data_IF_920951426611
#
_entry.id   IF_920951426611
#
_cell.length_a   1.000
_cell.length_b   1.000
_cell.length_c   1.000
_cell.angle_alpha   90.00
_cell.angle_beta   90.00
_cell.angle_gamma   90.00
#
_symmetry.space_group_name_H-M   'P 1'
#
loop_
_entity.id
_entity.type
_entity.pdbx_description
1 polymer ?
2 non-polymer ?
3 non-polymer ?
4 non-polymer ?
5 non-polymer ?
6 non-polymer ?
7 non-polymer ?
8 water ?
#
# COMPACT_ATOMS: atom_id res chain seq x y z
N UNK A 1 -17.44 -10.32 13.60
CA UNK A 1 -15.98 -10.31 13.50
C UNK A 1 -15.46 -8.89 13.37
N UNK A 2 -14.14 -8.74 13.47
CA UNK A 2 -13.51 -7.44 13.38
C UNK A 2 -13.41 -6.91 11.95
N UNK A 3 -13.14 -5.61 11.82
CA UNK A 3 -13.08 -4.99 10.50
C UNK A 3 -11.68 -4.60 10.07
N UNK A 4 -11.40 -4.83 8.80
CA UNK A 4 -10.11 -4.42 8.24
C UNK A 4 -10.28 -3.43 7.09
N UNK A 5 -9.38 -2.45 7.00
CA UNK A 5 -9.33 -1.51 5.88
C UNK A 5 -7.88 -1.31 5.45
N UNK A 6 -7.65 -1.17 4.15
CA UNK A 6 -6.31 -0.87 3.64
C UNK A 6 -6.41 -0.38 2.21
N UNK A 7 -5.61 0.63 1.87
CA UNK A 7 -5.66 1.20 0.54
C UNK A 7 -4.29 1.24 -0.13
N UNK A 8 -4.30 1.24 -1.46
CA UNK A 8 -3.08 1.30 -2.27
C UNK A 8 -3.34 2.32 -3.38
N UNK A 9 -2.39 3.21 -3.63
CA UNK A 9 -2.60 4.23 -4.66
C UNK A 9 -2.32 3.74 -6.06
N UNK A 10 -3.17 4.16 -6.98
CA UNK A 10 -3.00 3.85 -8.39
C UNK A 10 -2.07 4.89 -9.02
N UNK A 11 -0.93 5.11 -8.36
CA UNK A 11 0.04 6.08 -8.84
C UNK A 11 1.06 5.38 -9.73
N UNK A 12 0.83 4.12 -10.05
CA UNK A 12 1.76 3.36 -10.89
C UNK A 12 1.31 1.91 -10.78
N UNK A 13 2.15 1.00 -11.26
CA UNK A 13 1.85 -0.42 -11.14
C UNK A 13 2.49 -0.90 -9.83
N UNK A 14 1.70 -1.55 -8.98
CA UNK A 14 2.20 -2.01 -7.69
C UNK A 14 3.44 -2.90 -7.82
N UNK A 15 4.31 -2.81 -6.82
CA UNK A 15 5.59 -3.50 -6.84
C UNK A 15 5.65 -4.69 -5.89
N UNK A 16 6.75 -5.44 -5.95
CA UNK A 16 6.91 -6.58 -5.07
C UNK A 16 6.97 -6.10 -3.63
N UNK A 17 7.33 -4.84 -3.46
CA UNK A 17 7.38 -4.23 -2.13
C UNK A 17 5.96 -4.05 -1.59
N UNK A 18 5.06 -3.63 -2.47
CA UNK A 18 3.65 -3.47 -2.10
C UNK A 18 3.02 -4.83 -1.79
N UNK A 19 3.41 -5.83 -2.58
CA UNK A 19 2.91 -7.18 -2.43
C UNK A 19 3.38 -7.82 -1.11
N UNK A 20 4.69 -7.80 -0.88
CA UNK A 20 5.26 -8.41 0.31
C UNK A 20 4.83 -7.68 1.58
N UNK A 21 4.79 -6.35 1.54
CA UNK A 21 4.42 -5.57 2.72
C UNK A 21 2.93 -5.51 3.06
N UNK A 22 2.07 -5.69 2.06
CA UNK A 22 0.63 -5.54 2.30
C UNK A 22 -0.31 -6.50 1.57
N UNK A 23 -0.38 -6.38 0.25
CA UNK A 23 -1.32 -7.16 -0.56
C UNK A 23 -1.35 -8.65 -0.24
N UNK A 24 -0.18 -9.23 -0.08
CA UNK A 24 -0.06 -10.66 0.20
C UNK A 24 -0.87 -11.00 1.44
N UNK A 25 -0.77 -10.16 2.46
CA UNK A 25 -1.52 -10.42 3.67
C UNK A 25 -3.03 -10.18 3.56
N UNK A 26 -3.44 -9.30 2.64
CA UNK A 26 -4.88 -9.08 2.42
C UNK A 26 -5.54 -10.42 2.10
N UNK A 27 -4.87 -11.20 1.27
CA UNK A 27 -5.39 -12.47 0.78
C UNK A 27 -5.68 -13.44 1.91
N UNK A 28 -4.79 -13.47 2.90
CA UNK A 28 -4.97 -14.34 4.05
C UNK A 28 -6.04 -13.78 4.99
N UNK A 29 -5.99 -12.47 5.21
CA UNK A 29 -6.90 -11.81 6.15
C UNK A 29 -8.37 -11.78 5.77
N UNK A 30 -8.67 -11.81 4.48
CA UNK A 30 -10.06 -11.70 4.01
C UNK A 30 -10.99 -12.77 4.59
N UNK A 31 -10.45 -13.92 4.98
CA UNK A 31 -11.30 -14.99 5.50
C UNK A 31 -11.58 -14.88 6.99
N UNK A 32 -10.77 -14.12 7.71
CA UNK A 32 -10.96 -14.02 9.15
C UNK A 32 -11.58 -12.70 9.60
N UNK A 33 -11.72 -11.75 8.68
CA UNK A 33 -12.26 -10.44 9.00
C UNK A 33 -13.20 -9.87 7.95
N UNK A 34 -13.91 -8.80 8.31
CA UNK A 34 -14.69 -8.04 7.35
C UNK A 34 -13.72 -7.01 6.79
N UNK A 35 -13.43 -7.11 5.51
CA UNK A 35 -12.39 -6.31 4.87
C UNK A 35 -12.87 -5.37 3.80
N UNK A 36 -12.25 -4.19 3.77
CA UNK A 36 -12.45 -3.19 2.72
C UNK A 36 -11.05 -2.92 2.17
N UNK A 37 -10.87 -3.14 0.87
CA UNK A 37 -9.59 -2.92 0.22
C UNK A 37 -9.83 -1.88 -0.85
N UNK A 38 -9.12 -0.77 -0.74
CA UNK A 38 -9.40 0.38 -1.57
C UNK A 38 -8.34 0.73 -2.60
N UNK A 39 -8.81 1.29 -3.71
CA UNK A 39 -7.94 1.84 -4.74
C UNK A 39 -8.02 3.34 -4.49
N UNK A 40 -7.03 3.90 -3.81
CA UNK A 40 -7.08 5.30 -3.42
C UNK A 40 -6.63 6.31 -4.47
N UNK A 41 -7.49 6.58 -5.45
CA UNK A 41 -7.20 7.54 -6.54
C UNK A 41 -7.14 9.01 -6.10
N UNK A 42 -7.84 9.35 -5.03
CA UNK A 42 -7.78 10.71 -4.52
C UNK A 42 -6.45 10.97 -3.82
N UNK A 43 -5.80 9.93 -3.33
CA UNK A 43 -4.48 10.10 -2.71
C UNK A 43 -3.45 10.21 -3.84
N UNK A 44 -3.68 9.51 -4.93
CA UNK A 44 -2.74 9.47 -6.05
C UNK A 44 -2.50 10.83 -6.69
N UNK A 45 -3.56 11.63 -6.82
CA UNK A 45 -3.42 12.98 -7.39
C UNK A 45 -2.79 14.01 -6.44
N UNK A 46 -2.28 13.60 -5.29
CA UNK A 46 -1.57 14.56 -4.44
C UNK A 46 -0.28 14.97 -5.16
N UNK A 47 0.09 14.21 -6.19
CA UNK A 47 1.19 14.59 -7.09
C UNK A 47 0.68 14.41 -8.52
N UNK A 48 1.34 15.03 -9.49
CA UNK A 48 0.88 14.92 -10.89
C UNK A 48 0.72 13.48 -11.36
N UNK A 49 -0.37 13.21 -12.06
CA UNK A 49 -0.64 11.93 -12.70
C UNK A 49 -1.26 12.27 -14.06
N UNK A 50 -0.71 11.69 -15.12
CA UNK A 50 -1.31 11.91 -16.44
C UNK A 50 -2.69 11.25 -16.36
N UNK A 51 -3.72 11.96 -16.81
CA UNK A 51 -5.09 11.47 -16.69
C UNK A 51 -5.32 10.10 -17.33
N UNK A 52 -4.79 9.90 -18.54
CA UNK A 52 -4.94 8.61 -19.22
C UNK A 52 -4.22 7.52 -18.43
N UNK A 53 -3.04 7.84 -17.93
CA UNK A 53 -2.28 6.88 -17.12
C UNK A 53 -2.99 6.56 -15.80
N UNK A 54 -3.63 7.56 -15.19
CA UNK A 54 -4.35 7.32 -13.94
C UNK A 54 -5.55 6.39 -14.15
N UNK A 55 -6.36 6.67 -15.18
CA UNK A 55 -7.54 5.85 -15.48
C UNK A 55 -7.13 4.39 -15.66
N UNK A 56 -6.03 4.20 -16.39
CA UNK A 56 -5.51 2.89 -16.67
C UNK A 56 -4.92 2.22 -15.43
N UNK A 57 -4.24 3.00 -14.59
CA UNK A 57 -3.62 2.44 -13.39
C UNK A 57 -4.67 2.02 -12.36
N UNK A 58 -5.83 2.69 -12.39
CA UNK A 58 -6.92 2.35 -11.50
C UNK A 58 -7.51 0.98 -11.83
N UNK A 59 -7.66 0.71 -13.12
CA UNK A 59 -8.23 -0.54 -13.60
C UNK A 59 -7.27 -1.70 -13.40
N UNK A 60 -5.98 -1.44 -13.65
CA UNK A 60 -4.95 -2.45 -13.44
C UNK A 60 -4.82 -2.85 -11.98
N UNK A 61 -4.90 -1.87 -11.08
CA UNK A 61 -4.79 -2.16 -9.64
C UNK A 61 -5.95 -3.06 -9.18
N UNK A 62 -7.14 -2.81 -9.71
CA UNK A 62 -8.31 -3.63 -9.37
C UNK A 62 -8.11 -5.05 -9.89
N UNK A 63 -7.59 -5.18 -11.12
CA UNK A 63 -7.34 -6.49 -11.70
C UNK A 63 -6.29 -7.25 -10.89
N UNK A 64 -5.31 -6.51 -10.37
CA UNK A 64 -4.25 -7.09 -9.55
C UNK A 64 -4.72 -7.52 -8.17
N UNK A 65 -5.60 -6.74 -7.56
CA UNK A 65 -6.20 -7.12 -6.29
C UNK A 65 -6.86 -8.51 -6.45
N UNK A 66 -7.67 -8.63 -7.49
CA UNK A 66 -8.41 -9.86 -7.76
C UNK A 66 -7.53 -11.00 -8.25
N UNK A 67 -6.50 -10.64 -9.01
CA UNK A 67 -5.57 -11.61 -9.56
C UNK A 67 -4.75 -12.28 -8.48
N UNK A 68 -4.42 -11.57 -7.41
CA UNK A 68 -3.67 -12.19 -6.32
C UNK A 68 -4.56 -13.07 -5.44
N UNK A 69 -5.87 -12.98 -5.62
CA UNK A 69 -6.76 -13.86 -4.86
C UNK A 69 -7.77 -13.21 -3.94
N UNK A 70 -7.94 -11.90 -4.01
CA UNK A 70 -8.98 -11.26 -3.20
C UNK A 70 -10.31 -11.71 -3.77
N UNK A 71 -11.16 -12.29 -2.93
CA UNK A 71 -12.49 -12.79 -3.34
C UNK A 71 -13.51 -11.72 -3.03
N UNK A 72 -14.17 -11.20 -4.06
CA UNK A 72 -15.15 -10.13 -3.89
C UNK A 72 -16.37 -10.52 -3.06
N UNK A 73 -16.55 -11.82 -2.79
CA UNK A 73 -17.64 -12.25 -1.94
C UNK A 73 -17.20 -12.30 -0.48
N UNK A 74 -15.89 -12.19 -0.25
CA UNK A 74 -15.36 -12.23 1.11
C UNK A 74 -14.84 -10.85 1.53
N UNK A 75 -14.64 -9.96 0.55
CA UNK A 75 -14.16 -8.62 0.86
C UNK A 75 -14.76 -7.59 -0.10
N UNK A 76 -14.76 -6.33 0.33
CA UNK A 76 -15.28 -5.26 -0.49
C UNK A 76 -14.10 -4.54 -1.16
N UNK A 77 -14.11 -4.55 -2.50
CA UNK A 77 -13.07 -3.90 -3.30
C UNK A 77 -13.70 -2.72 -4.05
N UNK A 78 -13.19 -1.52 -3.84
CA UNK A 78 -13.82 -0.35 -4.43
C UNK A 78 -12.83 0.78 -4.68
N UNK A 79 -13.26 1.76 -5.44
CA UNK A 79 -12.44 2.92 -5.79
C UNK A 79 -12.83 4.09 -4.88
N UNK A 80 -11.85 4.67 -4.22
CA UNK A 80 -12.06 5.79 -3.30
C UNK A 80 -13.00 6.90 -3.78
N UNK A 81 -12.74 7.43 -4.97
CA UNK A 81 -13.53 8.54 -5.53
C UNK A 81 -14.99 8.20 -5.83
N UNK A 82 -15.31 6.92 -5.92
CA UNK A 82 -16.69 6.52 -6.18
C UNK A 82 -17.52 6.53 -4.89
N UNK A 83 -16.87 6.89 -3.78
CA UNK A 83 -17.56 7.00 -2.48
C UNK A 83 -17.31 8.42 -1.94
N UNK A 84 -18.24 9.33 -2.25
CA UNK A 84 -18.08 10.74 -1.84
C UNK A 84 -17.75 10.96 -0.36
N UNK A 85 -18.16 10.02 0.48
CA UNK A 85 -17.94 10.14 1.92
C UNK A 85 -16.50 10.31 2.32
N UNK A 86 -15.59 9.77 1.51
CA UNK A 86 -14.18 9.89 1.85
C UNK A 86 -13.76 11.35 1.84
N UNK A 87 -14.15 12.07 0.79
CA UNK A 87 -13.86 13.49 0.68
C UNK A 87 -14.62 14.32 1.75
N UNK A 88 -15.85 13.91 2.07
CA UNK A 88 -16.64 14.62 3.07
C UNK A 88 -16.00 14.48 4.48
N UNK A 89 -15.68 13.27 4.88
CA UNK A 89 -15.03 13.06 6.18
C UNK A 89 -13.60 13.57 6.18
N UNK A 90 -12.98 13.65 5.02
CA UNK A 90 -11.62 14.21 4.95
C UNK A 90 -11.66 15.70 5.33
N UNK A 91 -12.67 16.41 4.84
CA UNK A 91 -12.77 17.82 5.16
C UNK A 91 -13.03 18.03 6.66
N UNK A 92 -13.96 17.26 7.23
CA UNK A 92 -14.25 17.34 8.64
C UNK A 92 -13.00 17.08 9.48
N UNK A 93 -12.23 16.06 9.10
CA UNK A 93 -11.00 15.73 9.81
C UNK A 93 -9.90 16.76 9.63
N UNK A 94 -9.83 17.39 8.47
CA UNK A 94 -8.79 18.41 8.32
C UNK A 94 -9.08 19.69 9.08
N UNK A 95 -10.31 19.79 9.58
CA UNK A 95 -10.72 20.91 10.41
C UNK A 95 -10.38 20.63 11.88
N UNK A 96 -9.99 19.40 12.20
CA UNK A 96 -9.57 19.09 13.56
C UNK A 96 -8.07 18.81 13.69
N UNK A 97 -7.39 18.50 12.58
CA UNK A 97 -5.95 18.29 12.62
C UNK A 97 -5.22 19.63 12.67
N UNK A 98 -4.09 19.67 13.35
CA UNK A 98 -3.29 20.89 13.45
C UNK A 98 -2.26 20.95 12.34
N UNK A 99 -1.99 22.15 11.82
CA UNK A 99 -1.02 22.31 10.74
C UNK A 99 0.34 21.73 11.13
N UNK A 100 0.77 21.97 12.35
CA UNK A 100 2.07 21.48 12.81
C UNK A 100 2.14 19.96 12.75
N UNK A 101 1.03 19.29 13.07
CA UNK A 101 0.98 17.83 13.03
C UNK A 101 1.20 17.33 11.60
N UNK A 102 0.68 18.08 10.65
CA UNK A 102 0.81 17.74 9.24
C UNK A 102 2.24 18.00 8.77
N UNK A 103 2.78 19.14 9.18
CA UNK A 103 4.13 19.53 8.78
C UNK A 103 5.20 18.60 9.33
N UNK A 104 4.89 17.89 10.39
CA UNK A 104 5.87 17.00 11.00
C UNK A 104 5.87 15.59 10.45
N UNK A 105 4.93 15.28 9.55
CA UNK A 105 4.87 13.94 8.97
C UNK A 105 6.13 13.71 8.14
N UNK A 106 6.80 12.58 8.37
CA UNK A 106 8.02 12.29 7.64
C UNK A 106 7.78 12.10 6.14
N UNK A 107 6.65 11.50 5.78
CA UNK A 107 6.31 11.32 4.37
C UNK A 107 6.24 12.65 3.66
N UNK A 108 5.64 13.65 4.32
CA UNK A 108 5.50 14.98 3.75
C UNK A 108 6.86 15.64 3.57
N UNK A 109 7.64 15.68 4.65
CA UNK A 109 8.97 16.27 4.61
C UNK A 109 9.81 15.62 3.53
N UNK A 110 9.67 14.30 3.41
CA UNK A 110 10.38 13.52 2.40
C UNK A 110 9.93 13.89 0.99
N UNK A 111 8.66 13.59 0.68
CA UNK A 111 8.11 13.86 -0.64
C UNK A 111 8.12 15.32 -1.04
N UNK A 112 8.22 16.21 -0.06
CA UNK A 112 8.28 17.64 -0.34
C UNK A 112 9.73 18.11 -0.27
N UNK A 113 10.61 17.17 0.04
CA UNK A 113 12.03 17.45 0.15
C UNK A 113 12.64 17.92 -1.16
N UNK A 114 13.16 19.15 -1.15
CA UNK A 114 13.84 19.72 -2.31
C UNK A 114 12.96 20.34 -3.40
N UNK A 115 11.67 20.48 -3.13
CA UNK A 115 10.76 21.06 -4.12
C UNK A 115 10.40 22.52 -3.83
N UNK A 116 10.36 23.33 -4.88
CA UNK A 116 10.06 24.75 -4.74
C UNK A 116 8.58 25.00 -4.46
N UNK A 117 7.73 24.51 -5.36
CA UNK A 117 6.28 24.66 -5.23
C UNK A 117 5.63 23.28 -5.10
N UNK A 118 4.93 23.06 -4.00
CA UNK A 118 4.29 21.77 -3.74
C UNK A 118 2.78 21.90 -3.49
N UNK A 119 1.99 20.99 -4.05
CA UNK A 119 0.53 20.99 -3.89
C UNK A 119 0.13 20.86 -2.41
N UNK A 120 -1.00 21.46 -2.06
CA UNK A 120 -1.49 21.38 -0.69
C UNK A 120 -1.90 19.96 -0.35
N UNK A 121 -2.39 19.22 -1.36
CA UNK A 121 -2.77 17.82 -1.18
C UNK A 121 -1.63 17.00 -0.56
N UNK A 122 -0.39 17.35 -0.88
CA UNK A 122 0.76 16.64 -0.32
C UNK A 122 0.73 16.77 1.20
N UNK A 123 0.50 17.99 1.67
CA UNK A 123 0.43 18.29 3.09
C UNK A 123 -0.84 17.75 3.78
N UNK A 124 -1.96 17.76 3.06
CA UNK A 124 -3.23 17.34 3.62
C UNK A 124 -3.65 15.90 3.36
N UNK A 125 -2.69 15.12 2.88
CA UNK A 125 -2.84 13.69 2.63
C UNK A 125 -3.36 12.93 3.86
N UNK A 126 -2.75 13.17 5.02
CA UNK A 126 -3.12 12.42 6.22
C UNK A 126 -4.59 12.38 6.66
N UNK A 127 -5.30 13.51 6.65
CA UNK A 127 -6.71 13.53 7.07
C UNK A 127 -7.62 12.72 6.13
N UNK A 128 -7.24 12.64 4.86
CA UNK A 128 -8.01 11.84 3.90
C UNK A 128 -7.78 10.35 4.22
N UNK A 129 -6.56 10.00 4.60
CA UNK A 129 -6.23 8.62 4.96
C UNK A 129 -6.95 8.23 6.25
N UNK A 130 -6.99 9.17 7.19
CA UNK A 130 -7.67 8.95 8.46
C UNK A 130 -9.16 8.73 8.19
N UNK A 131 -9.71 9.46 7.22
CA UNK A 131 -11.11 9.29 6.86
C UNK A 131 -11.34 7.91 6.26
N UNK A 132 -10.48 7.52 5.31
CA UNK A 132 -10.56 6.21 4.68
C UNK A 132 -10.75 5.12 5.73
N UNK A 133 -9.94 5.17 6.79
CA UNK A 133 -9.94 4.18 7.84
C UNK A 133 -11.14 4.26 8.76
N UNK A 134 -11.37 5.46 9.30
CA UNK A 134 -12.40 5.70 10.32
C UNK A 134 -13.85 5.54 9.87
N UNK A 135 -14.11 5.76 8.59
CA UNK A 135 -15.46 5.64 8.05
C UNK A 135 -16.08 4.26 8.26
N UNK A 136 -15.24 3.23 8.35
CA UNK A 136 -15.72 1.85 8.43
C UNK A 136 -15.62 1.19 9.81
N UNK A 137 -15.30 2.00 10.82
CA UNK A 137 -15.16 1.48 12.19
C UNK A 137 -14.13 0.38 12.18
N UNK A 138 -13.03 0.68 11.50
CA UNK A 138 -11.95 -0.27 11.29
C UNK A 138 -11.21 -0.58 12.58
N UNK A 139 -10.94 -1.86 12.80
CA UNK A 139 -10.19 -2.31 13.97
C UNK A 139 -8.72 -2.47 13.61
N UNK A 140 -8.45 -3.04 12.44
CA UNK A 140 -7.10 -3.38 12.03
C UNK A 140 -6.71 -2.81 10.67
N UNK A 141 -5.50 -2.26 10.58
CA UNK A 141 -5.00 -1.65 9.36
C UNK A 141 -3.67 -2.29 8.95
N UNK A 142 -3.74 -3.25 8.02
CA UNK A 142 -2.54 -3.95 7.55
C UNK A 142 -1.72 -3.12 6.55
N UNK A 143 -0.48 -2.84 6.95
CA UNK A 143 0.52 -2.08 6.19
C UNK A 143 1.86 -2.63 6.75
N UNK A 144 3.04 -2.29 6.23
CA UNK A 144 3.36 -1.13 5.45
C UNK A 144 4.03 -0.30 6.54
N UNK A 145 5.28 -0.64 6.90
CA UNK A 145 5.96 0.06 8.00
C UNK A 145 6.11 1.58 7.83
N UNK A 146 6.15 2.02 6.59
CA UNK A 146 6.26 3.44 6.27
C UNK A 146 4.94 4.14 6.58
N UNK A 147 3.91 3.37 6.89
CA UNK A 147 2.60 3.96 7.16
C UNK A 147 2.26 4.04 8.65
N UNK A 148 3.20 3.64 9.49
CA UNK A 148 2.99 3.61 10.93
C UNK A 148 2.60 4.97 11.53
N UNK A 149 3.33 6.00 11.13
CA UNK A 149 3.12 7.34 11.63
C UNK A 149 1.79 7.93 11.20
N UNK A 150 1.33 7.57 10.01
CA UNK A 150 0.03 8.05 9.54
C UNK A 150 -1.06 7.44 10.39
N UNK A 151 -0.89 6.16 10.73
CA UNK A 151 -1.87 5.47 11.54
C UNK A 151 -1.88 5.97 12.98
N UNK A 152 -0.72 6.44 13.45
CA UNK A 152 -0.63 7.01 14.80
C UNK A 152 -1.37 8.34 14.82
N UNK A 153 -1.24 9.11 13.75
CA UNK A 153 -1.99 10.37 13.64
C UNK A 153 -3.48 10.07 13.49
N UNK A 154 -3.82 9.02 12.75
CA UNK A 154 -5.23 8.67 12.60
C UNK A 154 -5.86 8.38 13.97
N UNK A 155 -5.09 7.74 14.86
CA UNK A 155 -5.56 7.42 16.20
C UNK A 155 -5.71 8.69 17.01
N UNK A 156 -4.75 9.60 16.86
CA UNK A 156 -4.82 10.90 17.52
C UNK A 156 -6.10 11.62 17.08
N UNK A 157 -6.36 11.64 15.78
CA UNK A 157 -7.56 12.31 15.25
C UNK A 157 -8.84 11.64 15.72
N UNK A 158 -8.88 10.32 15.71
CA UNK A 158 -10.07 9.62 16.18
C UNK A 158 -10.36 10.00 17.64
N UNK A 159 -9.34 9.98 18.48
CA UNK A 159 -9.50 10.30 19.90
C UNK A 159 -9.95 11.76 20.10
N UNK A 160 -9.34 12.66 19.34
CA UNK A 160 -9.68 14.07 19.43
C UNK A 160 -11.15 14.29 19.09
N UNK A 161 -11.59 13.72 17.97
CA UNK A 161 -12.99 13.84 17.57
C UNK A 161 -13.89 13.19 18.64
N UNK A 162 -13.47 12.05 19.16
CA UNK A 162 -14.24 11.33 20.16
C UNK A 162 -14.43 12.11 21.46
N UNK A 163 -13.37 12.78 21.93
CA UNK A 163 -13.39 13.51 23.18
C UNK A 163 -13.97 14.92 23.01
N UNK A 164 -13.85 15.44 21.80
CA UNK A 164 -14.35 16.76 21.46
C UNK A 164 -15.86 16.73 21.21
N UNK A 165 -16.32 15.71 20.48
CA UNK A 165 -17.73 15.62 20.09
C UNK A 165 -18.54 14.46 20.64
N UNK A 166 -17.88 13.44 21.16
CA UNK A 166 -18.61 12.26 21.64
C UNK A 166 -18.10 11.01 20.94
N UNK A 167 -18.10 9.89 21.67
CA UNK A 167 -17.59 8.63 21.14
C UNK A 167 -18.28 8.22 19.86
N UNK A 168 -17.50 7.96 18.82
CA UNK A 168 -18.04 7.60 17.52
C UNK A 168 -17.12 6.61 16.82
N UNK A 169 -15.84 6.96 16.74
CA UNK A 169 -14.88 6.16 16.01
C UNK A 169 -14.28 5.05 16.85
N UNK A 170 -13.94 3.96 16.19
CA UNK A 170 -13.21 2.88 16.80
C UNK A 170 -11.76 3.33 16.66
N UNK A 171 -10.93 3.03 17.66
CA UNK A 171 -9.51 3.38 17.58
C UNK A 171 -8.79 2.24 16.85
N UNK A 172 -8.30 2.53 15.66
CA UNK A 172 -7.66 1.51 14.84
C UNK A 172 -6.25 1.16 15.30
N UNK A 173 -5.80 -0.02 14.93
CA UNK A 173 -4.46 -0.48 15.25
C UNK A 173 -3.79 -0.94 13.97
N UNK A 174 -2.52 -0.59 13.81
CA UNK A 174 -1.75 -1.01 12.64
C UNK A 174 -1.36 -2.48 12.78
N UNK A 175 -1.17 -3.15 11.65
CA UNK A 175 -0.71 -4.53 11.64
C UNK A 175 0.37 -4.58 10.59
N UNK A 176 1.61 -4.61 11.04
CA UNK A 176 2.76 -4.56 10.18
C UNK A 176 3.49 -5.89 10.27
N UNK A 177 3.66 -6.56 9.14
CA UNK A 177 4.35 -7.85 9.11
C UNK A 177 5.68 -7.81 9.85
N UNK A 178 6.02 -8.93 10.47
CA UNK A 178 7.29 -9.06 11.18
C UNK A 178 8.42 -9.07 10.17
N UNK A 179 8.14 -9.59 8.99
CA UNK A 179 9.12 -9.66 7.91
C UNK A 179 8.54 -8.99 6.68
N UNK A 180 9.40 -8.27 5.96
CA UNK A 180 9.04 -7.61 4.72
C UNK A 180 8.16 -6.36 4.86
N UNK A 181 8.23 -5.70 6.00
CA UNK A 181 7.44 -4.49 6.21
C UNK A 181 8.11 -3.28 5.55
N UNK A 182 9.34 -3.48 5.07
CA UNK A 182 10.06 -2.41 4.39
C UNK A 182 11.09 -2.95 3.41
N UNK A 183 10.62 -3.30 2.21
CA UNK A 183 11.50 -3.78 1.16
C UNK A 183 12.23 -2.56 0.60
N UNK A 184 13.53 -2.68 0.37
CA UNK A 184 14.30 -1.53 -0.10
C UNK A 184 14.46 -1.41 -1.61
N UNK A 185 14.86 -0.23 -2.06
CA UNK A 185 15.10 0.03 -3.48
C UNK A 185 16.30 -0.81 -3.91
N UNK A 186 16.24 -1.33 -5.13
CA UNK A 186 17.30 -2.16 -5.67
C UNK A 186 18.50 -1.32 -6.07
N UNK A 187 18.25 -0.04 -6.26
CA UNK A 187 19.24 0.92 -6.73
C UNK A 187 19.80 1.78 -5.58
N UNK A 188 19.02 1.93 -4.51
CA UNK A 188 19.44 2.68 -3.32
C UNK A 188 18.97 1.98 -2.05
N UNK A 189 19.78 1.02 -1.59
CA UNK A 189 19.45 0.23 -0.41
C UNK A 189 19.15 1.01 0.87
N UNK A 190 19.29 2.32 0.85
CA UNK A 190 18.97 3.12 2.04
C UNK A 190 17.56 3.71 1.95
N UNK A 191 16.92 3.54 0.80
CA UNK A 191 15.56 4.03 0.58
C UNK A 191 14.65 2.84 0.28
N UNK A 192 13.38 2.95 0.67
CA UNK A 192 12.44 1.87 0.41
C UNK A 192 12.03 1.86 -1.05
N UNK A 193 11.59 0.70 -1.51
CA UNK A 193 11.13 0.53 -2.88
C UNK A 193 9.78 1.25 -3.00
N UNK A 194 9.64 2.09 -4.01
CA UNK A 194 8.42 2.89 -4.23
C UNK A 194 8.01 2.78 -5.69
N UNK A 195 6.73 2.52 -5.94
CA UNK A 195 6.24 2.37 -7.32
C UNK A 195 6.32 3.65 -8.16
N UNK A 196 6.52 4.79 -7.51
CA UNK A 196 6.64 6.05 -8.24
C UNK A 196 8.08 6.56 -8.33
N UNK A 197 9.05 5.73 -7.95
CA UNK A 197 10.45 6.13 -8.03
C UNK A 197 10.75 6.50 -9.48
N UNK A 198 11.34 7.67 -9.70
CA UNK A 198 11.65 8.11 -11.07
C UNK A 198 12.54 7.14 -11.85
N UNK A 199 13.22 6.25 -11.13
CA UNK A 199 14.11 5.25 -11.73
C UNK A 199 13.43 3.88 -11.68
N UNK A 200 12.98 3.39 -12.83
CA UNK A 200 12.27 2.11 -12.92
C UNK A 200 13.10 0.91 -12.45
N UNK A 201 14.42 1.10 -12.38
CA UNK A 201 15.32 0.05 -11.91
C UNK A 201 15.21 -0.15 -10.41
N UNK A 202 14.63 0.83 -9.72
CA UNK A 202 14.48 0.79 -8.27
C UNK A 202 13.51 -0.27 -7.79
N UNK A 203 12.52 -0.58 -8.62
CA UNK A 203 11.45 -1.48 -8.23
C UNK A 203 11.15 -2.53 -9.28
N UNK A 204 10.47 -3.58 -8.85
CA UNK A 204 9.95 -4.57 -9.78
C UNK A 204 8.42 -4.51 -9.65
N UNK A 205 7.72 -4.25 -10.75
CA UNK A 205 6.25 -4.23 -10.70
C UNK A 205 5.74 -5.65 -10.86
N UNK A 206 4.49 -5.87 -10.46
CA UNK A 206 3.88 -7.19 -10.57
C UNK A 206 3.63 -7.54 -12.04
N UNK A 207 3.76 -6.53 -12.90
CA UNK A 207 3.52 -6.74 -14.33
C UNK A 207 4.80 -6.82 -15.15
N UNK A 208 5.95 -6.80 -14.50
CA UNK A 208 7.21 -6.85 -15.23
C UNK A 208 7.35 -8.20 -15.91
N UNK A 209 7.87 -8.23 -17.13
CA UNK A 209 8.08 -9.49 -17.82
C UNK A 209 9.41 -10.10 -17.37
N UNK A 210 9.67 -11.34 -17.79
CA UNK A 210 10.87 -12.04 -17.35
C UNK A 210 12.19 -11.32 -17.62
N UNK A 211 12.36 -10.85 -18.86
CA UNK A 211 13.62 -10.17 -19.23
C UNK A 211 13.85 -8.94 -18.37
N UNK A 212 12.78 -8.20 -18.11
CA UNK A 212 12.87 -7.01 -17.28
C UNK A 212 13.21 -7.37 -15.83
N UNK A 213 12.65 -8.47 -15.32
CA UNK A 213 12.95 -8.83 -13.94
C UNK A 213 14.41 -9.25 -13.83
N UNK A 214 14.89 -9.96 -14.84
CA UNK A 214 16.28 -10.38 -14.87
C UNK A 214 17.23 -9.18 -14.84
N UNK A 215 17.00 -8.19 -15.70
CA UNK A 215 17.84 -6.99 -15.74
C UNK A 215 17.85 -6.25 -14.41
N UNK A 216 16.67 -6.01 -13.86
CA UNK A 216 16.58 -5.26 -12.61
C UNK A 216 17.28 -5.94 -11.45
N UNK A 217 17.16 -7.26 -11.34
CA UNK A 217 17.83 -7.97 -10.27
C UNK A 217 19.33 -7.97 -10.54
N UNK A 218 19.70 -8.09 -11.80
CA UNK A 218 21.10 -8.09 -12.17
C UNK A 218 21.83 -6.82 -11.77
N UNK A 219 21.19 -5.66 -11.97
CA UNK A 219 21.82 -4.38 -11.67
C UNK A 219 21.54 -3.89 -10.25
N UNK A 220 20.90 -4.72 -9.43
CA UNK A 220 20.68 -4.36 -8.04
C UNK A 220 22.02 -4.08 -7.37
N UNK A 221 22.08 -2.98 -6.62
CA UNK A 221 23.31 -2.59 -5.95
C UNK A 221 23.70 -3.53 -4.82
N UNK A 222 24.98 -3.89 -4.74
CA UNK A 222 25.44 -4.78 -3.68
C UNK A 222 26.67 -4.22 -2.98
N UNK A 223 27.75 -5.00 -2.95
CA UNK A 223 28.98 -4.57 -2.31
C UNK A 223 30.14 -5.35 -2.94
N UNK A 224 31.36 -4.97 -2.60
CA UNK A 224 32.53 -5.63 -3.19
C UNK A 224 33.03 -6.81 -2.36
N UNK A 225 32.27 -7.20 -1.35
CA UNK A 225 32.64 -8.31 -0.49
C UNK A 225 32.56 -9.67 -1.19
N UNK A 226 31.43 -9.94 -1.85
CA UNK A 226 31.25 -11.20 -2.55
C UNK A 226 30.73 -12.30 -1.63
N UNK A 227 30.33 -11.93 -0.42
CA UNK A 227 29.81 -12.90 0.54
C UNK A 227 28.31 -12.72 0.77
N UNK A 228 27.56 -13.80 0.58
CA UNK A 228 26.12 -13.75 0.76
C UNK A 228 25.72 -13.97 2.21
N UNK A 229 25.76 -12.90 3.00
CA UNK A 229 25.39 -12.97 4.40
C UNK A 229 24.59 -11.74 4.81
N UNK A 230 23.63 -11.94 5.70
CA UNK A 230 22.77 -10.87 6.17
C UNK A 230 23.46 -9.91 7.13
N UNK A 231 23.56 -8.65 6.72
CA UNK A 231 24.14 -7.58 7.54
C UNK A 231 23.59 -6.24 7.06
N UNK A 232 22.40 -5.90 7.56
CA UNK A 232 21.68 -4.70 7.16
C UNK A 232 22.50 -3.42 7.15
N UNK A 233 23.44 -3.30 8.09
CA UNK A 233 24.24 -2.09 8.21
C UNK A 233 25.45 -2.09 7.28
N UNK A 234 26.12 -3.24 7.20
CA UNK A 234 27.33 -3.37 6.37
C UNK A 234 27.02 -3.73 4.92
N UNK A 235 26.04 -4.61 4.74
CA UNK A 235 25.66 -5.10 3.42
C UNK A 235 24.16 -4.89 3.21
N UNK A 236 23.76 -3.63 3.03
CA UNK A 236 22.34 -3.30 2.88
C UNK A 236 21.70 -3.84 1.59
N UNK A 237 22.41 -3.77 0.47
CA UNK A 237 21.88 -4.28 -0.79
C UNK A 237 21.68 -5.81 -0.73
N UNK A 238 22.72 -6.51 -0.28
CA UNK A 238 22.66 -7.95 -0.18
C UNK A 238 21.63 -8.44 0.84
N UNK A 239 21.46 -7.70 1.92
CA UNK A 239 20.50 -8.05 2.97
C UNK A 239 19.06 -7.92 2.48
N UNK A 240 18.81 -6.87 1.69
CA UNK A 240 17.50 -6.65 1.12
C UNK A 240 17.20 -7.77 0.12
N UNK A 241 18.17 -8.11 -0.72
CA UNK A 241 17.96 -9.18 -1.69
C UNK A 241 17.69 -10.52 -0.98
N UNK A 242 18.42 -10.75 0.10
CA UNK A 242 18.25 -11.97 0.90
C UNK A 242 16.83 -12.00 1.48
N UNK A 243 16.37 -10.84 1.94
CA UNK A 243 15.03 -10.70 2.51
C UNK A 243 13.93 -11.01 1.50
N UNK A 244 14.08 -10.51 0.27
CA UNK A 244 13.10 -10.76 -0.77
C UNK A 244 13.06 -12.25 -1.11
N UNK A 245 14.25 -12.82 -1.26
CA UNK A 245 14.40 -14.23 -1.61
C UNK A 245 13.72 -15.08 -0.56
N UNK A 246 13.96 -14.72 0.69
CA UNK A 246 13.41 -15.43 1.83
C UNK A 246 11.89 -15.42 1.94
N UNK A 247 11.27 -14.24 1.93
CA UNK A 247 9.81 -14.16 2.05
C UNK A 247 9.08 -14.76 0.85
N UNK A 248 9.72 -14.74 -0.32
CA UNK A 248 9.10 -15.25 -1.53
C UNK A 248 9.28 -16.76 -1.69
N UNK A 249 10.37 -17.30 -1.18
CA UNK A 249 10.67 -18.73 -1.34
C UNK A 249 10.19 -19.58 -0.17
N UNK A 250 10.10 -18.98 1.01
CA UNK A 250 9.70 -19.72 2.20
C UNK A 250 10.91 -20.24 2.96
N UNK A 251 12.11 -19.89 2.48
CA UNK A 251 13.35 -20.29 3.13
C UNK A 251 13.83 -19.20 4.06
N UNK A 252 14.46 -19.59 5.17
CA UNK A 252 14.95 -18.62 6.13
C UNK A 252 16.24 -17.99 5.63
N UNK A 253 16.59 -16.83 6.15
CA UNK A 253 17.82 -16.14 5.76
C UNK A 253 19.00 -17.07 6.08
N UNK A 254 18.89 -17.77 7.21
CA UNK A 254 19.90 -18.73 7.66
C UNK A 254 20.11 -19.81 6.61
N UNK A 255 19.02 -20.39 6.13
CA UNK A 255 19.08 -21.44 5.11
C UNK A 255 19.71 -20.94 3.82
N UNK A 256 19.37 -19.72 3.42
CA UNK A 256 19.91 -19.17 2.16
C UNK A 256 21.38 -18.84 2.30
N UNK A 257 21.77 -18.40 3.48
CA UNK A 257 23.18 -18.12 3.77
C UNK A 257 24.01 -19.38 3.56
N UNK A 258 23.47 -20.52 4.00
CA UNK A 258 24.15 -21.80 3.86
C UNK A 258 24.13 -22.28 2.42
N UNK A 259 22.96 -22.27 1.80
CA UNK A 259 22.84 -22.70 0.42
C UNK A 259 23.81 -21.94 -0.47
N UNK A 260 24.08 -20.69 -0.14
CA UNK A 260 24.95 -19.85 -0.94
C UNK A 260 26.34 -19.64 -0.35
N UNK A 261 26.86 -20.67 0.32
CA UNK A 261 28.20 -20.63 0.88
C UNK A 261 29.17 -20.96 -0.24
N UNK A 262 30.18 -20.12 -0.45
CA UNK A 262 31.13 -20.38 -1.52
C UNK A 262 30.70 -19.79 -2.86
N UNK A 263 29.66 -18.95 -2.84
CA UNK A 263 29.16 -18.24 -4.02
C UNK A 263 29.15 -16.76 -3.58
N UNK A 264 28.98 -15.80 -4.50
CA UNK A 264 28.64 -16.02 -5.89
C UNK A 264 27.44 -15.10 -6.18
N UNK A 265 27.65 -13.78 -6.16
CA UNK A 265 26.58 -12.80 -6.37
C UNK A 265 25.86 -12.98 -7.70
N UNK A 266 26.63 -13.35 -8.72
CA UNK A 266 26.07 -13.52 -10.06
C UNK A 266 25.01 -14.63 -10.07
N UNK A 267 25.33 -15.74 -9.43
CA UNK A 267 24.44 -16.89 -9.37
C UNK A 267 23.30 -16.68 -8.38
N UNK A 268 23.59 -15.99 -7.28
CA UNK A 268 22.58 -15.66 -6.28
C UNK A 268 21.55 -14.75 -6.94
N UNK A 269 22.03 -13.80 -7.74
CA UNK A 269 21.14 -12.88 -8.44
C UNK A 269 20.29 -13.54 -9.52
N UNK A 270 20.91 -14.41 -10.30
CA UNK A 270 20.18 -15.10 -11.36
C UNK A 270 19.10 -16.00 -10.78
N UNK A 271 19.40 -16.62 -9.65
CA UNK A 271 18.45 -17.51 -9.00
C UNK A 271 17.27 -16.69 -8.49
N UNK A 272 17.57 -15.57 -7.84
CA UNK A 272 16.56 -14.68 -7.30
C UNK A 272 15.60 -14.18 -8.38
N UNK A 273 16.13 -13.78 -9.54
CA UNK A 273 15.24 -13.33 -10.62
C UNK A 273 14.22 -14.41 -10.96
N UNK A 274 14.66 -15.67 -11.06
CA UNK A 274 13.75 -16.76 -11.40
C UNK A 274 12.71 -16.98 -10.31
N UNK A 275 13.11 -16.84 -9.06
CA UNK A 275 12.17 -16.98 -7.95
C UNK A 275 11.06 -15.92 -8.03
N UNK A 276 11.41 -14.70 -8.42
CA UNK A 276 10.44 -13.61 -8.55
C UNK A 276 9.55 -13.83 -9.77
N UNK A 277 10.18 -14.22 -10.87
CA UNK A 277 9.43 -14.56 -12.07
C UNK A 277 8.39 -15.67 -11.80
N UNK A 278 8.80 -16.74 -11.14
CA UNK A 278 7.89 -17.88 -10.87
C UNK A 278 6.74 -17.47 -9.97
N UNK A 279 7.01 -16.50 -9.10
CA UNK A 279 6.00 -15.96 -8.19
C UNK A 279 4.92 -15.17 -8.93
N UNK A 280 5.34 -14.31 -9.86
CA UNK A 280 4.45 -13.42 -10.57
C UNK A 280 3.68 -14.09 -11.71
N UNK A 281 4.20 -15.20 -12.19
CA UNK A 281 3.62 -15.92 -13.32
C UNK A 281 2.11 -16.14 -13.22
N UNK A 282 1.65 -16.83 -12.17
CA UNK A 282 0.22 -17.12 -12.04
C UNK A 282 -0.60 -15.86 -11.82
N UNK A 283 -0.01 -14.89 -11.12
CA UNK A 283 -0.65 -13.59 -10.89
C UNK A 283 -0.90 -12.85 -12.21
N UNK A 284 0.11 -12.79 -13.06
CA UNK A 284 -0.02 -12.12 -14.36
C UNK A 284 -1.07 -12.78 -15.26
N UNK A 285 -1.13 -14.10 -15.24
CA UNK A 285 -2.10 -14.83 -16.04
C UNK A 285 -3.53 -14.45 -15.62
N UNK A 286 -3.77 -14.42 -14.33
CA UNK A 286 -5.10 -14.06 -13.86
C UNK A 286 -5.38 -12.57 -14.09
N UNK A 287 -4.34 -11.75 -14.04
CA UNK A 287 -4.49 -10.32 -14.31
C UNK A 287 -5.06 -10.09 -15.71
N UNK A 288 -4.53 -10.80 -16.70
CA UNK A 288 -5.00 -10.64 -18.08
C UNK A 288 -6.45 -11.04 -18.26
N UNK A 289 -6.88 -12.08 -17.57
CA UNK A 289 -8.28 -12.50 -17.61
C UNK A 289 -9.19 -11.36 -17.13
N UNK A 290 -8.86 -10.76 -15.99
CA UNK A 290 -9.66 -9.66 -15.45
C UNK A 290 -9.70 -8.40 -16.33
N UNK A 291 -8.55 -8.06 -16.92
CA UNK A 291 -8.45 -6.87 -17.75
C UNK A 291 -9.34 -6.93 -18.98
N UNK A 292 -9.71 -8.13 -19.40
CA UNK A 292 -10.49 -8.26 -20.62
C UNK A 292 -11.95 -8.64 -20.44
N UNK A 293 -12.48 -8.49 -19.23
CA UNK A 293 -13.89 -8.82 -19.00
C UNK A 293 -14.63 -7.63 -18.40
N UNK A 294 -15.96 -7.66 -18.56
CA UNK A 294 -16.81 -6.63 -17.98
C UNK A 294 -17.04 -6.96 -16.50
N UNK A 295 -16.68 -8.18 -16.11
CA UNK A 295 -16.81 -8.62 -14.72
C UNK A 295 -16.03 -7.71 -13.77
N UNK A 296 -14.90 -7.18 -14.24
CA UNK A 296 -14.08 -6.28 -13.43
C UNK A 296 -14.89 -5.05 -13.01
N UNK A 297 -15.63 -4.48 -13.95
CA UNK A 297 -16.47 -3.32 -13.67
C UNK A 297 -17.62 -3.64 -12.72
N UNK A 298 -18.21 -4.82 -12.86
CA UNK A 298 -19.32 -5.23 -11.99
C UNK A 298 -18.89 -5.39 -10.53
N UNK A 299 -17.70 -5.93 -10.32
CA UNK A 299 -17.15 -6.12 -8.98
C UNK A 299 -16.95 -4.76 -8.34
N UNK A 300 -16.39 -3.82 -9.09
CA UNK A 300 -16.18 -2.48 -8.58
C UNK A 300 -17.50 -1.74 -8.31
N UNK A 301 -18.50 -1.92 -9.18
CA UNK A 301 -19.82 -1.32 -8.96
C UNK A 301 -20.41 -1.85 -7.65
N UNK A 302 -20.31 -3.16 -7.46
CA UNK A 302 -20.85 -3.82 -6.29
C UNK A 302 -20.11 -3.36 -5.04
N UNK A 303 -18.80 -3.23 -5.15
CA UNK A 303 -17.99 -2.84 -4.01
C UNK A 303 -18.29 -1.40 -3.60
N UNK A 304 -18.47 -0.51 -4.57
CA UNK A 304 -18.74 0.90 -4.25
C UNK A 304 -20.12 1.02 -3.61
N UNK A 305 -21.06 0.20 -4.07
CA UNK A 305 -22.40 0.23 -3.54
C UNK A 305 -22.40 -0.14 -2.06
N UNK A 306 -21.67 -1.19 -1.71
CA UNK A 306 -21.56 -1.62 -0.31
C UNK A 306 -20.81 -0.57 0.52
N UNK A 307 -19.66 -0.10 0.01
CA UNK A 307 -18.88 0.92 0.70
C UNK A 307 -19.67 2.23 0.92
N UNK A 308 -20.39 2.68 -0.09
CA UNK A 308 -21.22 3.88 0.04
C UNK A 308 -22.26 3.68 1.16
N UNK A 309 -22.87 2.50 1.22
CA UNK A 309 -23.87 2.23 2.27
C UNK A 309 -23.29 2.48 3.68
N UNK A 310 -22.13 1.89 3.95
CA UNK A 310 -21.48 2.04 5.25
C UNK A 310 -20.90 3.43 5.53
N UNK A 311 -20.17 3.98 4.56
CA UNK A 311 -19.52 5.26 4.72
C UNK A 311 -20.48 6.45 4.86
N UNK A 312 -21.48 6.51 3.98
CA UNK A 312 -22.44 7.60 4.03
C UNK A 312 -23.18 7.67 5.37
N UNK A 313 -23.38 6.52 6.01
CA UNK A 313 -24.02 6.48 7.32
C UNK A 313 -23.07 7.01 8.40
N UNK A 314 -21.77 6.69 8.29
CA UNK A 314 -20.79 7.26 9.23
C UNK A 314 -20.68 8.77 9.03
N UNK A 315 -20.78 9.23 7.78
CA UNK A 315 -20.72 10.66 7.50
C UNK A 315 -21.93 11.37 8.14
N UNK A 316 -23.10 10.75 8.06
CA UNK A 316 -24.30 11.29 8.71
C UNK A 316 -24.03 11.46 10.22
N UNK A 317 -23.48 10.41 10.83
CA UNK A 317 -23.13 10.44 12.25
C UNK A 317 -22.11 11.52 12.57
N UNK A 318 -21.10 11.67 11.73
CA UNK A 318 -20.09 12.70 11.93
C UNK A 318 -20.69 14.10 11.87
N UNK A 319 -21.50 14.34 10.84
CA UNK A 319 -22.14 15.64 10.66
C UNK A 319 -23.02 15.98 11.88
N UNK A 320 -23.76 14.99 12.36
CA UNK A 320 -24.63 15.15 13.53
C UNK A 320 -23.84 15.53 14.77
N UNK A 321 -22.71 14.87 15.00
CA UNK A 321 -21.86 15.20 16.16
C UNK A 321 -21.24 16.60 16.05
N UNK A 322 -20.90 17.02 14.82
CA UNK A 322 -20.31 18.34 14.61
C UNK A 322 -21.34 19.45 14.50
N UNK A 323 -22.59 19.09 14.20
CA UNK A 323 -23.65 20.07 14.04
C UNK A 323 -23.82 20.57 12.60
N UNK A 324 -23.16 19.92 11.66
CA UNK A 324 -23.30 20.33 10.26
C UNK A 324 -24.70 20.03 9.75
N UNK A 325 -25.11 20.74 8.70
CA UNK A 325 -26.40 20.49 8.05
C UNK A 325 -27.61 20.56 8.96
N UNK A 326 -28.53 19.63 8.76
CA UNK A 326 -29.79 19.61 9.50
C UNK A 326 -30.05 18.24 10.14
N UNK A 327 -30.88 18.21 11.16
CA UNK A 327 -31.22 16.95 11.81
C UNK A 327 -31.81 16.04 10.73
N UNK A 328 -31.29 14.82 10.64
CA UNK A 328 -31.77 13.85 9.67
C UNK A 328 -32.33 12.67 10.37
X LIG B 1 -14.30 -11.54 4.88
X LIG C 1 3.88 5.81 -0.77
X LIG D 1 4.22 5.74 -4.29
X LIG D 1 4.03 6.54 -3.06
X LIG D 1 3.39 6.30 -5.37
X LIG D 1 5.65 5.70 -4.64
X LIG D 1 4.23 3.14 -2.95
X LIG D 1 4.99 3.61 -1.77
X LIG D 1 5.03 2.13 -3.64
X LIG D 1 3.75 4.24 -3.98
X LIG D 1 1.55 2.96 -1.69
X LIG D 1 1.87 4.32 -1.22
X LIG D 1 0.37 2.82 -2.58
X LIG D 1 2.87 2.42 -2.46
X LIG D 1 1.39 2.04 -0.46
X LIG D 1 0.52 0.84 -0.47
X LIG D 1 0.93 -0.10 0.58
X LIG D 1 2.24 -0.65 0.33
X LIG D 1 0.98 0.38 2.05
X LIG D 1 0.49 -0.65 2.92
X LIG D 1 2.47 0.59 2.17
X LIG D 1 3.03 0.74 3.46
X LIG D 1 3.02 -0.65 1.47
X LIG D 1 4.44 -0.47 0.98
X LIG D 1 4.90 0.56 0.17
X LIG D 1 6.24 0.46 -0.09
X LIG D 1 6.61 -0.68 0.58
X LIG D 1 7.91 -1.33 0.70
X LIG D 1 9.01 -0.88 0.12
X LIG D 1 7.94 -2.48 1.47
X LIG D 1 6.81 -3.04 2.11
X LIG D 1 5.59 -2.41 1.99
X LIG D 1 5.50 -1.26 1.25
X LIG E 1 -1.39 6.39 2.65
X LIG E 1 -1.09 4.97 2.36
X LIG E 1 -2.18 4.37 1.45
X LIG E 1 -3.52 4.48 2.14
X LIG E 1 -3.96 3.68 3.14
X LIG E 1 -5.23 4.23 3.40
X LIG E 1 -3.49 2.60 3.84
X LIG E 1 -4.41 5.46 1.80
X LIG E 1 -5.44 5.26 2.59
X LIG E 1 -6.04 3.66 4.39
X LIG E 1 -4.29 2.03 4.82
X LIG E 1 -5.56 2.55 5.09
X LIG E 1 0.26 4.82 1.70
X LIG E 1 0.91 5.95 1.23
X LIG E 1 0.87 3.76 1.65
X LIG F 1 3.27 10.71 -12.92
X LIG F 1 2.64 11.10 -13.73
X LIG F 1 4.43 10.92 -12.68
X LIG F 1 2.64 9.87 -11.79
X LIG F 1 3.14 8.45 -11.37
X LIG F 1 2.10 7.49 -11.73
X LIG F 1 3.31 8.29 -9.82
X LIG F 1 3.23 9.47 -8.88
X LIG F 1 3.19 10.68 -9.40
X LIG F 1 3.18 9.37 -7.68
X LIG F 1 4.41 8.05 -12.11
X LIG F 1 5.47 8.64 -11.74
X LIG F 1 4.36 7.04 -12.87
X LIG G 1 25.93 -9.10 -10.53
X LIG G 1 25.82 -10.28 -11.62
X LIG G 1 27.06 -8.34 -10.28
X LIG G 1 27.79 -8.14 -11.39
X LIG G 1 27.08 -8.01 -9.11
X LIG G 1 26.66 -7.86 -7.61
X LIG H 1 -17.81 -8.44 3.25
X LIG H 1 -17.74 -9.51 2.05
X LIG H 1 -16.78 -7.57 3.63
X LIG H 1 -15.69 -8.26 4.03
X LIG H 1 -17.18 -6.44 3.59
X LIG H 1 -18.16 -5.24 3.42
X LIG I 1 8.54 -19.69 -6.10
X LIG I 1 9.59 -20.26 -5.02
X LIG I 1 7.15 -19.65 -5.95
X LIG I 1 6.79 -18.97 -4.86
X LIG I 1 6.63 -20.28 -6.85
X LIG I 1 6.47 -21.16 -8.13
#
# INVERSE_FOLDING_TARGET
MKTIFSGIQPSGVITIGNYIGALRQFVELQHEYNCYFCIVDQHAITVWQDPHELRQNIRRLAALYLAVGIDPTQATLFIQSEVPAHAQAAWMLQCIVYIGELERMTQFKEKSAGKEAVSAGLLTYPPLMAADILLYNTDIVPVGEDQKQHIELTRDLAERFNKRYGELFTIPEARIPKVGARIMSLVDPTKKMSKSDPNPKAYITLLDDAKTIEKKIKSAVTDSEGTIRYDKEAKPGISNLLNIYSTLSGQSIEELERQYEGKGYGVFKADLAQVVIETLRPIQERYHHWMESEELDRVLDEGAEKANRVASEMVRKMEQAMGLGRRR
NA NA
MG MG
ATP PG O1G O2G O3G PB O1B O2B O3B PA O1A O2A O3A O5' C5' C4' O4' C3' O3' C2' O2' C1' N9 C8 N7 C5 C6 N6 N1 C2 N3 C4
LTN NH3 CA CB CG CD2 CE2 CE3 CD1 NE1 CZ2 CZ3 CH2 C O N
CIT C1 O1 O2 C2 C3 O7 C4 C5 O3 O4 C6 O5 O6
GOL C1 O1 C2 O2 C3 O3
GOL C1 O1 C2 O2 C3 O3
GOL C1 O1 C2 O2 C3 O3
#
